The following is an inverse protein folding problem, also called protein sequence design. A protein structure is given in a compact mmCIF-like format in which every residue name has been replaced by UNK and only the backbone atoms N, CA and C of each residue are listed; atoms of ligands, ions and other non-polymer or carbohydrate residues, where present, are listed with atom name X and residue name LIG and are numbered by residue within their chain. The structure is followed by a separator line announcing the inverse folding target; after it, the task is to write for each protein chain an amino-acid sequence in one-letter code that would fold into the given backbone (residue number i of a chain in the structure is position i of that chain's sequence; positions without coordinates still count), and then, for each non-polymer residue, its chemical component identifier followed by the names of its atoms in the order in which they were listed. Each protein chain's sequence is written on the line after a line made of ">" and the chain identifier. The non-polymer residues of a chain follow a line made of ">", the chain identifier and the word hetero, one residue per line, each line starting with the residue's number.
data_IF_234035109573
#
_entry.id   IF_234035109573
#
_cell.length_a   1.000
_cell.length_b   1.000
_cell.length_c   1.000
_cell.angle_alpha   90.00
_cell.angle_beta   90.00
_cell.angle_gamma   90.00
#
_symmetry.space_group_name_H-M   'P 1'
#
loop_
_entity.id
_entity.type
_entity.pdbx_description
1 polymer ?
#
# COMPACT_ATOMS: atom_id res chain seq x y z
N UNK A 1 -10.76 13.13 13.26
CA UNK A 1 -9.86 11.67 13.38
C UNK A 1 -10.27 10.64 14.47
N UNK A 2 -11.73 11.45 15.31
CA UNK A 2 -11.20 10.33 16.60
C UNK A 2 -12.79 10.03 16.90
N UNK A 3 -13.60 10.27 15.79
CA UNK A 3 -15.53 9.51 15.72
C UNK A 3 -14.72 8.29 15.53
N UNK A 4 -13.87 7.68 14.89
CA UNK A 4 -13.45 6.06 14.68
C UNK A 4 -12.58 5.24 15.84
N UNK A 5 -12.14 5.97 16.09
CA UNK A 5 -11.24 5.75 17.15
C UNK A 5 -12.27 5.83 18.65
N UNK A 6 -13.00 6.20 19.24
CA UNK A 6 -13.94 5.82 19.99
C UNK A 6 -15.14 4.55 19.79
N UNK A 7 -14.51 4.29 18.91
CA UNK A 7 -16.00 2.59 18.36
C UNK A 7 -14.49 1.68 18.30
N UNK A 8 -13.66 1.83 18.38
CA UNK A 8 -12.34 0.83 18.36
C UNK A 8 -12.29 0.47 17.26
N UNK A 9 -12.42 1.36 15.99
CA UNK A 9 -11.89 0.92 14.43
C UNK A 9 -10.49 1.60 14.64
N UNK A 10 -9.16 0.55 14.36
CA UNK A 10 -8.05 0.90 14.14
C UNK A 10 -7.97 2.07 12.92
N UNK A 11 -6.41 2.42 12.95
CA UNK A 11 -5.78 3.32 11.92
C UNK A 11 -5.78 2.14 11.21
N UNK A 12 -5.74 1.82 9.34
CA UNK A 12 -4.87 1.38 8.59
C UNK A 12 -3.73 2.15 7.69
N UNK A 13 -2.84 1.87 7.91
CA UNK A 13 -1.74 2.68 6.81
C UNK A 13 -1.17 1.71 5.97
N UNK A 14 -1.24 1.91 5.32
CA UNK A 14 -1.09 1.83 3.31
C UNK A 14 0.53 1.94 3.49
N UNK A 15 1.20 1.12 3.14
CA UNK A 15 2.31 0.85 1.82
C UNK A 15 2.35 0.29 0.51
N UNK A 16 3.04 1.10 -0.54
CA UNK A 16 3.19 0.22 -1.40
C UNK A 16 4.49 -0.01 -1.51
N UNK A 17 4.86 -0.74 -2.68
CA UNK A 17 5.95 -1.15 -2.49
C UNK A 17 6.43 -2.91 -2.72
N UNK A 18 6.15 -3.58 -4.09
CA UNK A 18 6.76 -4.84 -4.61
C UNK A 18 7.45 -5.46 -4.73
N UNK A 19 8.89 -4.40 -4.40
CA UNK A 19 10.11 -4.27 -4.41
C UNK A 19 10.49 -3.85 -2.63
N UNK A 20 10.02 -3.62 -2.06
CA UNK A 20 9.84 -2.94 -0.78
C UNK A 20 9.19 -2.06 -0.21
N UNK A 21 8.92 -2.07 0.62
CA UNK A 21 7.74 -0.85 1.65
C UNK A 21 8.43 0.79 1.26
N UNK A 22 7.61 1.22 0.64
CA UNK A 22 7.84 2.88 0.09
C UNK A 22 6.63 3.77 1.27
N UNK A 23 7.61 4.07 2.34
CA UNK A 23 7.70 5.19 2.93
C UNK A 23 8.53 6.38 3.19
N UNK A 24 8.22 7.63 2.90
CA UNK A 24 8.85 9.15 2.65
C UNK A 24 10.34 9.00 3.75
N UNK A 25 10.94 9.62 2.84
CA UNK A 25 12.56 8.96 3.51
C UNK A 25 13.05 10.00 4.62
N UNK A 26 12.53 11.30 4.41
CA UNK A 26 12.98 12.45 5.40
C UNK A 26 10.91 12.63 5.69
N UNK A 27 11.37 13.25 7.21
CA UNK A 27 10.14 13.80 7.73
C UNK A 27 10.12 14.75 9.12
N UNK A 28 9.76 15.67 9.41
CA UNK A 28 9.44 16.53 10.36
C UNK A 28 8.48 16.25 11.37
N UNK A 29 8.98 15.74 12.16
CA UNK A 29 7.83 15.52 13.38
C UNK A 29 7.25 16.99 14.25
N UNK A 30 5.91 16.62 13.71
CA UNK A 30 4.87 17.66 14.61
C UNK A 30 4.09 17.18 15.24
N UNK A 31 4.06 18.42 17.02
CA UNK A 31 3.62 17.55 18.09
C UNK A 31 2.38 19.06 18.35
N UNK A 32 1.17 18.03 18.55
CA UNK A 32 0.00 18.60 18.98
C UNK A 32 0.51 19.74 20.04
N UNK A 33 -0.63 20.83 19.47
CA UNK A 33 -0.48 22.10 20.57
C UNK A 33 -1.42 21.96 21.34
N UNK A 34 -1.64 21.64 23.03
CA UNK A 34 -2.32 21.72 23.82
C UNK A 34 -3.85 22.67 23.69
N UNK A 35 -4.87 22.44 24.33
CA UNK A 35 -5.71 22.90 24.06
C UNK A 35 -5.47 24.84 24.85
N UNK A 36 -4.80 23.98 25.74
CA UNK A 36 -4.68 25.61 27.08
C UNK A 36 -3.17 25.92 26.57
N UNK A 37 -2.32 26.16 25.58
CA UNK A 37 -1.32 26.51 25.42
C UNK A 37 -1.68 27.83 25.19
N UNK A 38 -0.15 28.76 25.70
CA UNK A 38 -0.21 29.83 25.30
C UNK A 38 0.87 29.88 24.46
N UNK A 39 0.88 31.18 23.56
CA UNK A 39 1.72 31.55 22.55
C UNK A 39 3.12 31.43 22.89
N UNK A 40 4.01 31.13 22.14
CA UNK A 40 5.38 31.41 22.22
C UNK A 40 6.17 32.15 21.05
N UNK A 41 6.60 33.32 21.40
CA UNK A 41 6.74 33.98 19.85
C UNK A 41 8.52 33.30 19.39
N UNK A 42 8.88 32.74 20.10
CA UNK A 42 10.36 31.83 20.06
C UNK A 42 9.59 30.23 19.44
N UNK A 43 8.66 30.31 19.32
CA UNK A 43 8.05 28.42 18.46
C UNK A 43 7.18 29.13 16.98
N UNK A 44 7.47 27.86 16.15
CA UNK A 44 6.46 28.46 14.87
C UNK A 44 5.40 27.62 15.42
N UNK A 45 4.26 28.27 14.66
CA UNK A 45 2.84 27.30 15.00
C UNK A 45 2.32 26.79 13.55
N UNK A 46 1.64 25.59 12.98
CA UNK A 46 1.30 25.24 12.31
C UNK A 46 -0.53 24.85 12.72
N UNK A 47 -1.20 24.84 11.30
CA UNK A 47 -2.39 24.38 11.13
C UNK A 47 -2.38 23.81 10.00
N UNK A 48 -2.78 22.86 9.57
CA UNK A 48 -2.97 21.56 8.65
C UNK A 48 -4.08 21.54 8.25
N UNK A 49 -4.47 21.38 6.27
CA UNK A 49 -5.63 20.84 5.83
C UNK A 49 -5.28 19.74 4.95
N UNK A 50 -5.70 18.45 5.29
CA UNK A 50 -5.74 17.44 4.13
C UNK A 50 -6.56 17.82 3.02
N UNK A 51 -5.93 17.69 1.97
CA UNK A 51 -7.13 18.12 0.53
C UNK A 51 -7.68 16.46 0.40
N UNK A 52 -8.38 16.41 0.15
CA UNK A 52 -9.22 14.95 -0.54
C UNK A 52 -8.53 14.90 -2.11
N UNK A 53 -8.48 15.75 -2.63
CA UNK A 53 -8.55 15.73 -4.55
C UNK A 53 -6.78 15.55 -4.47
N UNK A 54 -5.84 15.66 -3.33
CA UNK A 54 -4.77 15.37 -3.94
C UNK A 54 -3.73 14.86 -3.30
N UNK A 55 -3.86 13.71 -2.26
CA UNK A 55 -3.07 13.51 -1.03
C UNK A 55 -1.90 14.19 -0.33
N UNK A 56 -2.20 16.01 -0.97
CA UNK A 56 -1.12 16.73 -0.09
C UNK A 56 -1.59 17.47 1.09
N UNK A 57 -1.07 17.59 2.23
CA UNK A 57 -0.75 18.15 3.41
C UNK A 57 -0.91 19.65 3.21
N UNK A 58 -1.36 20.37 3.35
CA UNK A 58 -1.16 21.65 3.46
C UNK A 58 -0.93 22.40 4.45
N UNK A 59 0.08 23.03 4.84
CA UNK A 59 0.84 23.35 5.95
C UNK A 59 0.67 24.86 5.85
N UNK A 60 0.00 25.49 6.81
CA UNK A 60 -0.07 27.03 6.93
C UNK A 60 1.03 27.54 8.61
N UNK A 61 1.79 28.05 8.53
CA UNK A 61 2.12 29.23 9.33
C UNK A 61 1.45 29.88 10.05
N UNK A 62 1.61 29.96 11.34
CA UNK A 62 0.39 30.62 12.08
C UNK A 62 1.56 32.04 12.32
N UNK A 63 0.90 33.18 11.45
CA UNK A 63 1.67 34.40 11.68
C UNK A 63 1.70 35.17 13.16
N UNK A 64 0.65 34.76 13.76
CA UNK A 64 1.16 35.58 15.32
C UNK A 64 0.24 35.21 16.20
N UNK A 65 0.27 35.85 17.74
CA UNK A 65 -0.83 35.18 18.61
C UNK A 65 -1.84 35.50 18.76
N UNK A 66 -2.69 36.80 17.89
CA UNK A 66 -3.97 36.54 17.83
C UNK A 66 -4.69 35.86 16.79
N UNK A 67 -4.11 35.23 15.70
CA UNK A 67 -4.05 34.06 14.61
C UNK A 67 -4.16 32.84 15.71
N UNK A 68 -3.16 32.50 16.29
CA UNK A 68 -3.05 31.40 17.15
C UNK A 68 -4.40 31.04 18.24
N UNK A 69 -4.49 32.51 19.11
CA UNK A 69 -5.44 32.34 19.94
C UNK A 69 -7.14 31.76 19.38
N UNK A 70 -7.28 32.22 18.16
CA UNK A 70 -8.71 32.28 17.32
C UNK A 70 -8.59 31.12 17.11
N UNK A 71 -7.82 30.64 16.29
CA UNK A 71 -7.97 29.06 15.98
C UNK A 71 -8.04 28.09 16.91
N UNK A 72 -7.19 27.92 18.15
CA UNK A 72 -7.74 27.54 19.38
C UNK A 72 -8.94 27.36 19.58
N UNK A 73 -9.27 28.99 20.04
CA UNK A 73 -11.06 29.29 20.28
C UNK A 73 -12.26 28.47 19.65
N UNK A 74 -11.59 28.42 17.99
CA UNK A 74 -12.69 27.97 16.65
C UNK A 74 -12.09 26.44 16.80
N UNK A 75 -11.63 25.65 17.74
CA UNK A 75 -11.16 24.40 17.66
C UNK A 75 -10.30 23.59 16.72
N UNK A 76 -9.73 24.40 16.34
CA UNK A 76 -8.96 23.87 14.99
C UNK A 76 -7.33 23.30 15.79
N UNK A 77 -7.40 22.02 15.11
CA UNK A 77 -5.68 21.71 15.92
C UNK A 77 -4.59 22.22 15.15
N UNK A 78 -4.01 22.69 16.26
CA UNK A 78 -2.68 23.21 15.78
C UNK A 78 -1.35 22.64 16.16
N UNK A 79 0.04 23.05 15.86
CA UNK A 79 0.75 21.69 15.62
C UNK A 79 1.95 23.02 16.05
N UNK A 80 3.50 22.31 16.14
CA UNK A 80 4.41 22.82 16.34
C UNK A 80 5.67 21.76 16.49
N UNK A 81 6.88 22.29 15.76
CA UNK A 81 7.89 21.60 15.67
C UNK A 81 9.00 22.57 15.68
N UNK A 82 9.91 21.80 16.01
CA UNK A 82 12.03 22.14 16.18
C UNK A 82 12.36 22.15 14.96
N UNK A 83 11.74 21.72 14.08
CA UNK A 83 12.39 21.55 12.35
C UNK A 83 13.34 20.22 12.63
N UNK A 84 13.53 19.77 13.62
CA UNK A 84 14.19 18.38 13.33
C UNK A 84 14.28 17.36 12.25
N UNK A 85 15.02 17.17 11.18
CA UNK A 85 14.64 15.95 10.19
C UNK A 85 15.50 15.25 10.80
N UNK A 86 13.96 14.10 10.76
CA UNK A 86 14.01 12.72 10.91
C UNK A 86 14.43 11.37 9.49
N UNK A 87 14.95 10.55 9.61
CA UNK A 87 14.88 9.69 8.60
C UNK A 87 15.05 8.14 8.52
N UNK A 88 13.97 7.58 7.33
CA UNK A 88 13.79 6.53 7.96
C UNK A 88 14.14 5.91 6.28
N UNK A 89 14.63 4.77 6.30
CA UNK A 89 15.27 4.07 5.58
C UNK A 89 14.65 2.60 5.26
N UNK A 90 14.00 2.46 3.95
CA UNK A 90 13.61 0.88 3.85
C UNK A 90 14.46 0.14 3.02
N UNK A 91 14.46 -0.99 3.43
CA UNK A 91 15.29 -2.07 2.65
C UNK A 91 14.71 -2.24 1.23
N UNK A 92 15.68 -1.92 0.32
CA UNK A 92 15.05 -2.42 -1.44
C UNK A 92 15.34 -4.01 -1.27
N UNK A 93 13.96 -4.78 -1.87
CA UNK A 93 14.01 -6.18 -1.81
C UNK A 93 14.09 -6.34 -3.23
N UNK A 94 14.36 -7.58 -3.87
CA UNK A 94 14.51 -8.39 -5.19
C UNK A 94 13.27 -7.97 -5.73
N UNK A 95 13.42 -7.56 -6.72
CA UNK A 95 11.88 -7.60 -7.60
C UNK A 95 11.14 -8.51 -7.85
N UNK A 96 9.94 -8.66 -8.51
CA UNK A 96 9.16 -9.84 -8.63
C UNK A 96 9.77 -11.11 -9.51
N UNK A 97 10.45 -10.31 -11.01
CA UNK A 97 10.81 -11.29 -11.98
C UNK A 97 11.82 -11.69 -10.95
N UNK A 98 12.93 -11.18 -10.22
CA UNK A 98 14.13 -11.88 -9.53
C UNK A 98 13.62 -12.40 -8.55
N UNK A 99 12.87 -12.56 -8.10
CA UNK A 99 12.36 -13.77 -6.78
C UNK A 99 11.89 -14.97 -7.61
N UNK A 100 10.95 -14.81 -8.38
CA UNK A 100 10.54 -15.69 -9.34
C UNK A 100 11.90 -16.76 -9.86
N UNK A 101 12.65 -15.95 -10.47
CA UNK A 101 14.25 -16.88 -11.08
C UNK A 101 14.53 -17.35 -9.86
N UNK A 102 14.04 -17.92 -8.47
CA UNK A 102 14.86 -18.67 -7.28
C UNK A 102 14.03 -19.97 -7.49
N UNK A 103 12.69 -20.24 -7.73
CA UNK A 103 12.52 -21.48 -7.81
C UNK A 103 12.15 -22.02 -7.32
N UNK A 104 12.00 -21.82 -5.93
CA UNK A 104 12.33 -21.68 -4.45
C UNK A 104 11.37 -20.60 -3.18
N UNK A 105 9.49 -21.26 -3.53
CA UNK A 105 8.67 -20.47 -2.81
C UNK A 105 9.46 -20.12 -1.15
N UNK A 106 10.43 -21.04 -0.45
CA UNK A 106 10.81 -21.17 1.21
C UNK A 106 11.72 -19.58 0.82
N UNK A 107 12.51 -19.34 -0.20
CA UNK A 107 13.69 -17.95 -0.44
C UNK A 107 12.72 -16.68 -0.13
N UNK A 108 11.46 -17.05 -1.29
CA UNK A 108 10.14 -15.91 -1.31
C UNK A 108 9.44 -15.87 0.04
N UNK A 109 9.20 -16.83 0.52
CA UNK A 109 8.69 -16.82 2.01
C UNK A 109 9.38 -15.82 2.81
N UNK A 110 10.62 -16.06 2.96
CA UNK A 110 11.72 -15.53 4.07
C UNK A 110 11.67 -13.92 3.55
N UNK A 111 11.99 -13.64 1.86
CA UNK A 111 11.51 -11.88 1.58
C UNK A 111 10.19 -11.89 2.04
N UNK A 112 9.41 -12.24 1.58
CA UNK A 112 8.27 -11.80 2.73
C UNK A 112 7.78 -11.50 4.08
N UNK A 113 8.71 -12.21 4.71
CA UNK A 113 8.54 -12.46 6.50
C UNK A 113 9.53 -10.84 6.43
N UNK A 114 10.83 -10.96 5.91
CA UNK A 114 11.53 -9.29 6.26
C UNK A 114 10.84 -8.61 5.97
N UNK A 115 10.22 -8.27 4.59
CA UNK A 115 8.58 -7.01 4.13
C UNK A 115 8.07 -6.81 5.10
N UNK A 116 7.45 -8.13 5.73
CA UNK A 116 6.55 -8.12 7.48
C UNK A 116 6.82 -7.64 8.21
N UNK A 117 8.32 -7.72 9.02
CA UNK A 117 9.06 -7.47 10.12
C UNK A 117 9.54 -5.93 10.20
N UNK A 118 9.84 -5.08 8.70
CA UNK A 118 10.13 -3.86 8.37
C UNK A 118 9.15 -2.91 8.95
N UNK A 119 7.58 -3.89 7.88
CA UNK A 119 6.41 -2.85 8.31
C UNK A 119 5.70 -2.89 9.75
N UNK A 120 6.09 -3.81 10.58
CA UNK A 120 6.24 -3.70 11.55
C UNK A 120 6.43 -2.71 12.39
N UNK A 121 8.01 -2.52 12.27
CA UNK A 121 8.73 -1.58 12.97
C UNK A 121 8.13 -0.06 12.48
N UNK A 122 8.04 0.20 11.32
CA UNK A 122 7.21 1.53 10.72
C UNK A 122 5.65 1.71 10.88
N UNK A 123 5.43 0.85 11.81
CA UNK A 123 3.69 0.70 11.75
C UNK A 123 2.93 0.70 10.85
N UNK A 124 3.24 0.37 9.68
CA UNK A 124 1.95 0.13 8.45
C UNK A 124 1.81 -1.15 8.49
N UNK A 125 0.57 -0.87 8.42
CA UNK A 125 -0.61 -2.59 8.80
C UNK A 125 -1.17 -3.24 7.49
N UNK A 126 -0.71 -2.38 6.31
CA UNK A 126 -1.58 -3.17 4.77
C UNK A 126 -0.34 -2.82 4.19
N UNK A 127 0.21 -3.84 3.27
CA UNK A 127 1.17 -3.72 2.22
C UNK A 127 -0.01 -4.01 0.76
N UNK A 128 0.14 -2.78 0.21
CA UNK A 128 -0.10 -2.82 -1.52
C UNK A 128 0.86 -3.72 -2.42
N UNK A 129 0.84 -5.00 -2.28
CA UNK A 129 1.86 -5.86 -2.90
C UNK A 129 1.91 -7.21 -2.57
N UNK A 130 1.57 -8.51 -2.94
CA UNK A 130 2.62 -8.38 -4.49
C UNK A 130 1.87 -8.01 -5.65
N UNK A 131 2.70 -7.60 -6.25
CA UNK A 131 2.46 -7.56 -7.53
C UNK A 131 2.01 -8.85 -8.95
N UNK A 132 1.38 -9.17 -9.07
CA UNK A 132 1.20 -10.88 -9.86
C UNK A 132 0.41 -10.58 -11.11
N UNK A 133 0.17 -9.88 -11.46
CA UNK A 133 0.01 -10.09 -13.32
C UNK A 133 0.73 -10.52 -14.14
N UNK A 134 0.01 -11.57 -14.70
CA UNK A 134 0.86 -11.96 -15.86
C UNK A 134 1.96 -11.29 -16.76
N UNK A 135 3.23 -11.63 -17.17
CA UNK A 135 3.99 -11.13 -18.23
C UNK A 135 3.28 -11.80 -19.87
N UNK A 136 2.04 -10.94 -19.54
CA UNK A 136 1.30 -10.88 -21.30
C UNK A 136 2.36 -10.44 -22.43
N UNK A 137 2.71 -9.11 -22.01
CA UNK A 137 3.25 -8.23 -23.01
C UNK A 137 4.81 -7.53 -22.14
N UNK A 138 5.59 -8.19 -23.05
CA UNK A 138 7.07 -8.14 -22.78
C UNK A 138 7.28 -6.06 -23.21
N UNK A 139 6.99 -5.71 -23.48
CA UNK A 139 6.99 -4.07 -23.44
C UNK A 139 6.22 -3.37 -22.26
N UNK A 140 5.34 -4.23 -21.36
CA UNK A 140 4.46 -4.00 -20.25
C UNK A 140 6.04 -2.84 -19.47
N UNK A 141 5.81 -1.70 -18.98
CA UNK A 141 6.45 -1.25 -17.96
C UNK A 141 6.93 -1.63 -16.68
N UNK A 142 5.63 -2.82 -16.14
CA UNK A 142 5.36 -2.98 -14.42
C UNK A 142 5.83 -4.33 -14.83
N UNK A 143 6.34 -5.28 -15.91
CA UNK A 143 6.86 -6.68 -15.53
C UNK A 143 7.65 -6.60 -14.55
N UNK A 144 8.81 -5.79 -14.44
CA UNK A 144 9.75 -5.79 -13.11
C UNK A 144 9.52 -6.49 -12.03
N UNK A 145 7.86 -5.82 -11.44
CA UNK A 145 6.99 -5.68 -10.17
C UNK A 145 6.53 -7.20 -10.35
N UNK A 146 5.93 -7.84 -11.05
CA UNK A 146 5.68 -9.26 -11.17
C UNK A 146 6.52 -10.43 -11.69
N UNK A 147 5.97 -11.47 -11.65
CA UNK A 147 6.48 -12.71 -11.38
C UNK A 147 7.05 -13.70 -12.69
N UNK A 148 5.93 -13.95 -13.45
CA UNK A 148 6.45 -15.24 -14.62
C UNK A 148 5.17 -14.62 -15.79
N UNK A 149 5.03 -14.80 -16.89
CA UNK A 149 4.48 -15.42 -17.81
C UNK A 149 3.15 -16.42 -17.35
N UNK A 150 3.63 -17.56 -16.87
CA UNK A 150 3.42 -18.66 -16.09
C UNK A 150 1.95 -18.44 -14.84
N UNK A 151 1.03 -18.45 -14.98
CA UNK A 151 0.07 -18.17 -14.18
C UNK A 151 0.28 -19.14 -12.20
N UNK A 152 1.17 -20.73 -13.26
CA UNK A 152 1.21 -21.31 -12.12
C UNK A 152 2.36 -20.78 -10.87
N UNK A 153 3.75 -20.42 -11.50
CA UNK A 153 4.53 -19.79 -10.92
C UNK A 153 4.07 -18.16 -9.98
N UNK A 154 3.46 -17.36 -10.96
CA UNK A 154 2.68 -16.26 -10.27
C UNK A 154 2.04 -16.48 -9.47
N UNK A 155 1.07 -17.33 -8.87
CA UNK A 155 0.15 -17.85 -7.63
C UNK A 155 1.23 -18.37 -6.52
N UNK A 156 2.13 -19.56 -6.78
CA UNK A 156 2.54 -19.89 -6.23
C UNK A 156 3.24 -18.63 -5.15
N UNK A 157 4.44 -18.11 -6.08
CA UNK A 157 5.17 -16.60 -5.65
C UNK A 157 4.36 -15.85 -5.32
N UNK A 158 3.28 -15.50 -5.08
CA UNK A 158 2.39 -14.41 -4.63
C UNK A 158 1.77 -15.16 -3.08
N UNK A 159 1.39 -16.24 -3.14
CA UNK A 159 1.01 -17.12 -2.38
C UNK A 159 2.39 -16.95 -0.83
N UNK A 160 3.63 -17.71 -1.53
CA UNK A 160 4.68 -17.70 -0.91
C UNK A 160 5.26 -16.19 0.28
N UNK A 161 5.04 -14.97 -0.72
CA UNK A 161 5.26 -13.97 -0.25
C UNK A 161 4.34 -13.56 0.56
N UNK A 162 3.13 -13.42 0.59
CA UNK A 162 2.18 -13.16 1.10
C UNK A 162 1.80 -13.67 2.51
N UNK A 163 2.21 -15.07 2.62
CA UNK A 163 2.64 -16.38 4.11
C UNK A 163 3.62 -15.83 5.09
N UNK A 164 4.36 -15.42 3.87
CA UNK A 164 5.92 -14.71 4.61
C UNK A 164 5.46 -13.27 5.39
N UNK A 165 4.81 -12.30 4.86
CA UNK A 165 4.19 -11.16 5.57
C UNK A 165 2.97 -11.47 6.50
N UNK A 166 2.49 -12.44 6.63
CA UNK A 166 1.00 -12.14 7.31
C UNK A 166 1.49 -13.28 8.06
N UNK A 167 2.41 -14.05 8.13
CA UNK A 167 2.75 -15.06 9.11
C UNK A 167 4.17 -14.53 10.10
N UNK A 168 4.15 -14.94 11.41
CA UNK A 168 5.31 -14.90 12.16
C UNK A 168 5.95 -15.99 12.29
N UNK A 169 7.28 -16.13 12.87
CA UNK A 169 7.82 -17.30 12.67
C UNK A 169 7.38 -18.59 14.20
N UNK A 170 6.56 -17.92 14.72
CA UNK A 170 5.96 -18.64 16.10
C UNK A 170 4.51 -19.52 14.91
N UNK A 171 4.48 -19.32 13.77
CA UNK A 171 3.14 -19.51 12.64
C UNK A 171 1.81 -19.12 13.23
N UNK A 172 1.97 -17.83 13.89
CA UNK A 172 0.33 -17.03 14.07
C UNK A 172 0.51 -15.34 13.33
N UNK A 173 -0.87 -15.23 12.99
CA UNK A 173 -0.85 -13.84 12.09
C UNK A 173 -0.14 -12.43 12.83
N UNK A 174 0.84 -12.21 11.59
CA UNK A 174 1.89 -11.11 12.17
C UNK A 174 1.15 -9.78 12.34
N UNK A 175 -0.29 -9.94 11.91
CA UNK A 175 -1.04 -8.22 11.70
C UNK A 175 -0.69 -7.52 10.97
N UNK A 176 -0.47 -7.47 9.77
CA UNK A 176 0.08 -7.06 8.74
C UNK A 176 -0.65 -7.52 7.63
N UNK A 177 -1.09 -7.00 6.95
CA UNK A 177 -2.48 -7.50 5.79
C UNK A 177 -1.67 -7.49 4.70
N UNK A 178 -1.79 -8.23 3.79
CA UNK A 178 -1.16 -8.30 2.23
C UNK A 178 -2.51 -8.03 1.17
N UNK A 179 -2.18 -7.34 0.08
CA UNK A 179 -3.15 -6.81 -1.18
C UNK A 179 -2.21 -7.28 -2.22
N UNK A 180 -3.20 -8.76 -2.34
CA UNK A 180 -2.59 -8.91 -4.18
C UNK A 180 -3.41 -7.99 -5.30
N UNK A 181 -2.79 -7.40 -6.27
CA UNK A 181 -2.72 -6.67 -7.29
C UNK A 181 -2.30 -7.09 -8.51
N UNK A 182 -2.78 -6.67 -9.74
CA UNK A 182 -3.80 -5.78 -9.56
C UNK A 182 -4.79 -6.35 -9.87
N UNK A 183 -6.25 -6.96 -9.55
CA UNK A 183 -7.52 -8.24 -9.68
C UNK A 183 -7.95 -6.73 -10.69
N UNK A 184 -8.31 -7.23 -12.07
CA UNK A 184 -7.65 -8.08 -12.78
C UNK A 184 -7.18 -7.69 -14.28
N UNK A 185 -6.38 -8.74 -14.83
CA UNK A 185 -5.99 -8.03 -16.65
C UNK A 185 -5.40 -6.78 -16.66
N UNK A 186 -4.15 -5.97 -16.11
CA UNK A 186 -3.43 -5.32 -16.02
C UNK A 186 -1.67 -5.89 -16.62
N UNK A 187 -1.90 -6.09 -17.95
CA UNK A 187 -1.05 -7.04 -18.69
C UNK A 187 -0.35 -5.93 -19.55
N UNK A 188 -0.55 -4.46 -19.29
CA UNK A 188 0.07 -3.50 -20.13
C UNK A 188 -0.23 -2.08 -19.04
N UNK A 189 0.54 -0.92 -19.44
CA UNK A 189 0.64 0.08 -18.88
C UNK A 189 -0.03 1.33 -19.70
N UNK A 190 0.13 1.19 -20.83
CA UNK A 190 0.01 2.48 -21.82
C UNK A 190 -1.69 2.30 -21.67
N UNK A 191 -2.27 3.48 -21.26
CA UNK A 191 -3.83 4.11 -21.18
C UNK A 191 -4.22 2.93 -20.07
N UNK A 192 -3.81 2.66 -18.93
CA UNK A 192 -4.59 1.70 -17.88
C UNK A 192 -5.76 1.75 -17.36
N UNK A 193 -5.95 3.69 -17.55
CA UNK A 193 -7.10 4.56 -17.01
C UNK A 193 -8.30 3.63 -17.86
N UNK A 194 -8.48 3.59 -19.66
CA UNK A 194 -9.69 3.73 -20.18
C UNK A 194 -9.09 2.43 -21.29
N UNK A 195 -8.14 1.41 -21.15
CA UNK A 195 -7.96 0.34 -21.73
C UNK A 195 -9.45 -0.41 -20.96
N UNK A 196 -9.63 -1.45 -22.34
CA UNK A 196 -10.49 -3.14 -22.54
C UNK A 196 -9.93 -3.86 -22.19
N UNK A 197 -9.37 -4.91 -21.84
CA UNK A 197 -8.98 -6.02 -21.84
C UNK A 197 -10.41 -7.28 -22.56
N UNK A 198 -10.21 -7.33 -23.89
CA UNK A 198 -10.88 -8.32 -23.84
C UNK A 198 -10.38 -9.91 -24.80
N UNK A 199 -11.14 -10.51 -23.40
CA UNK A 199 -10.38 -11.68 -23.20
C UNK A 199 -11.80 -12.69 -23.21
N UNK A 200 -12.02 -14.29 -23.80
CA UNK A 200 -12.91 -15.44 -23.19
C UNK A 200 -12.59 -15.55 -22.01
N UNK A 201 -14.01 -16.25 -21.85
CA UNK A 201 -14.06 -16.88 -20.49
C UNK A 201 -13.31 -18.02 -20.12
N UNK A 202 -12.67 -19.00 -21.12
CA UNK A 202 -11.78 -20.00 -20.68
C UNK A 202 -10.03 -19.17 -19.96
N UNK A 203 -9.74 -18.33 -21.51
CA UNK A 203 -8.18 -18.00 -20.86
C UNK A 203 -8.58 -16.70 -19.55
N UNK A 204 -9.48 -16.19 -19.66
CA UNK A 204 -9.64 -15.76 -18.50
C UNK A 204 -9.85 -16.52 -16.89
N UNK A 205 -10.27 -17.51 -17.10
CA UNK A 205 -9.82 -18.56 -15.80
C UNK A 205 -8.71 -19.73 -15.75
N UNK A 206 -8.24 -19.84 -16.68
CA UNK A 206 -7.09 -20.93 -16.87
C UNK A 206 -6.10 -20.21 -16.89
N UNK A 207 -5.81 -18.98 -16.94
CA UNK A 207 -4.63 -18.05 -17.07
C UNK A 207 -4.69 -16.90 -16.83
N UNK A 208 -5.70 -15.51 -16.81
CA UNK A 208 -5.46 -14.56 -16.20
C UNK A 208 -5.86 -14.59 -15.17
N UNK A 209 -6.71 -14.85 -14.45
CA UNK A 209 -7.42 -15.61 -12.79
C UNK A 209 -6.87 -16.58 -12.11
N UNK A 210 -6.11 -17.62 -12.95
CA UNK A 210 -5.21 -18.56 -12.19
C UNK A 210 -4.34 -18.51 -11.26
N UNK A 211 -3.53 -17.60 -10.96
CA UNK A 211 -2.63 -16.84 -10.42
C UNK A 211 -3.32 -16.43 -9.23
N UNK A 212 -4.50 -15.71 -9.17
CA UNK A 212 -5.27 -14.78 -8.21
C UNK A 212 -5.63 -15.78 -7.35
N UNK A 213 -6.57 -17.32 -8.07
CA UNK A 213 -7.06 -18.00 -7.32
C UNK A 213 -6.19 -19.14 -6.16
N UNK A 214 -4.56 -19.50 -6.75
CA UNK A 214 -3.77 -20.05 -6.36
C UNK A 214 -3.39 -19.15 -5.32
N UNK A 215 -3.17 -17.83 -5.09
CA UNK A 215 -2.75 -16.92 -4.05
C UNK A 215 -3.63 -17.16 -2.84
N UNK A 216 -5.57 -16.68 -3.05
CA UNK A 216 -6.34 -16.63 -2.57
C UNK A 216 -6.07 -18.07 -1.63
N UNK A 217 -6.34 -19.07 -2.32
CA UNK A 217 -6.63 -20.44 -1.77
C UNK A 217 -5.37 -20.65 -0.26
N UNK A 218 -4.21 -20.61 -1.23
CA UNK A 218 -2.90 -21.07 -0.45
C UNK A 218 -2.60 -20.05 0.77
N UNK A 219 -2.42 -18.85 0.23
CA UNK A 219 -2.11 -18.09 1.27
C UNK A 219 -3.24 -16.79 1.77
N UNK A 220 -4.76 -16.81 1.65
CA UNK A 220 -5.65 -16.26 2.25
C UNK A 220 -5.05 -14.35 2.32
N UNK A 221 -4.86 -13.98 1.25
CA UNK A 221 -4.46 -12.58 1.56
C UNK A 221 -5.26 -11.51 2.25
N UNK A 222 -5.41 -10.80 2.94
CA UNK A 222 -6.33 -9.90 4.07
C UNK A 222 -7.27 -8.88 2.94
N UNK A 223 -6.58 -8.53 1.67
CA UNK A 223 -6.94 -7.47 0.82
C UNK A 223 -6.71 -8.18 -0.60
N UNK A 224 -7.37 -7.29 -1.46
CA UNK A 224 -7.21 -7.64 -3.06
C UNK A 224 -7.54 -6.22 -3.78
N UNK A 225 -6.56 -6.01 -4.76
CA UNK A 225 -6.70 -4.58 -4.89
C UNK A 225 -7.26 -4.29 -6.77
N UNK A 226 -8.58 -3.84 -6.92
CA UNK A 226 -8.91 -4.06 -8.33
C UNK A 226 -7.96 -3.37 -9.10
N UNK A 227 -7.88 -3.83 -10.46
CA UNK A 227 -7.05 -2.69 -11.85
C UNK A 227 -8.09 -1.46 -12.29
N UNK A 228 -7.34 -0.64 -12.46
CA UNK A 228 -7.63 0.17 -13.00
C UNK A 228 -8.55 0.17 -14.58
N UNK A 229 -8.48 -0.77 -15.32
CA UNK A 229 -8.80 -1.46 -16.73
C UNK A 229 -10.13 -1.66 -16.68
N UNK A 230 -10.88 -1.47 -17.89
CA UNK A 230 -12.12 -2.86 -18.15
C UNK A 230 -12.07 -3.88 -18.91
N UNK A 231 -12.85 -5.22 -18.48
CA UNK A 231 -12.66 -6.60 -18.53
C UNK A 231 -13.75 -6.63 -19.57
N UNK A 232 -14.11 -6.80 -21.03
CA UNK A 232 -15.13 -7.02 -21.66
C UNK A 232 -16.40 -6.06 -21.48
N UNK A 233 -15.73 -4.26 -21.84
CA UNK A 233 -16.50 -3.28 -21.36
C UNK A 233 -17.10 -2.95 -20.06
N UNK A 234 -16.78 -3.78 -19.08
CA UNK A 234 -17.12 -2.95 -17.87
C UNK A 234 -16.31 -3.10 -16.71
N UNK A 235 -16.01 -1.78 -15.80
CA UNK A 235 -14.71 -1.85 -15.15
C UNK A 235 -14.98 -3.16 -14.02
N UNK A 236 -13.36 -3.14 -13.89
CA UNK A 236 -13.17 -4.60 -13.11
C UNK A 236 -13.83 -4.49 -11.39
N UNK A 237 -14.15 -3.14 -11.01
CA UNK A 237 -15.07 -2.94 -9.63
C UNK A 237 -16.24 -3.30 -9.80
N UNK A 238 -16.84 -2.88 -10.60
CA UNK A 238 -18.23 -2.99 -11.13
C UNK A 238 -18.78 -4.55 -11.79
N UNK A 239 -17.63 -5.06 -12.18
CA UNK A 239 -18.20 -6.64 -13.15
C UNK A 239 -18.23 -7.72 -12.15
N UNK A 240 -19.61 -7.78 -12.23
CA UNK A 240 -20.13 -9.12 -11.40
C UNK A 240 -19.42 -10.57 -11.53
N UNK A 241 -19.58 -10.44 -12.92
CA UNK A 241 -18.64 -12.26 -13.15
C UNK A 241 -17.16 -12.20 -12.88
N UNK A 242 -16.80 -10.88 -12.43
CA UNK A 242 -14.89 -11.23 -11.77
C UNK A 242 -15.07 -10.92 -10.44
N UNK A 243 -16.27 -10.36 -9.86
CA UNK A 243 -16.46 -10.28 -8.47
C UNK A 243 -16.97 -11.29 -7.56
#
# INVERSE_FOLDING_TARGET
>A
SNLYNSRYIPNIVLSDGPAGIRITKEYIQYELVGADATFDANQTYYTGKYSWSGMNYTEKAIANETEFKKLLTDGEKLYTTDNTKYYQYCTAMPIGTLLAQAWDPAVIEEVGRAVGTEMLEYGVTSWLAPGMNIHRNPLCGRNFEYYSEDPLISGEAAAAETKGVQTKADGTYSGIGVTLKHFAFNNQEQQRMGSNSVVSERAAREIYLKGFEIGVEEAQPDYIMSSYNMVNGYPTFENYGLL
#
